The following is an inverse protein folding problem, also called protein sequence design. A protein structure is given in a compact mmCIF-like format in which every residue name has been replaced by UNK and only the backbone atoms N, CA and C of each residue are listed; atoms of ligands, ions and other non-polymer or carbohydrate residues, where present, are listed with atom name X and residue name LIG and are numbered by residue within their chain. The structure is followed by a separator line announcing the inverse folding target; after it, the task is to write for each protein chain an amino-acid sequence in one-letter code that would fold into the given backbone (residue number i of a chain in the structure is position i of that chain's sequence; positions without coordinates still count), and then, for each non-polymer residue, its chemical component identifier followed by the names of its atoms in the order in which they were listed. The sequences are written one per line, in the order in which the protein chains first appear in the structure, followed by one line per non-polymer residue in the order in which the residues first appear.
data_IF_070335159159
#
_entry.id   IF_070335159159
#
_cell.length_a   1.000
_cell.length_b   1.000
_cell.length_c   1.000
_cell.angle_alpha   90.00
_cell.angle_beta   90.00
_cell.angle_gamma   90.00
#
_symmetry.space_group_name_H-M   'P 1'
#
loop_
_entity.id
_entity.type
_entity.pdbx_description
1 polymer ?
#
# COMPACT_ATOMS: atom_id res chain seq x y z
N UNK A 1 21.15 -29.56 -8.41
CA UNK A 1 21.35 -28.82 -9.35
C UNK A 1 19.67 -28.50 -9.92
N UNK A 2 19.10 -27.61 -9.31
CA UNK A 2 17.73 -26.61 -9.71
C UNK A 2 17.58 -27.03 -11.23
N UNK A 3 16.78 -27.67 -11.64
CA UNK A 3 16.46 -27.30 -12.86
C UNK A 3 15.90 -25.77 -13.25
N UNK A 4 16.16 -24.84 -13.87
CA UNK A 4 15.71 -23.90 -14.48
C UNK A 4 14.69 -23.90 -15.14
N UNK A 5 13.26 -24.54 -14.32
CA UNK A 5 12.64 -24.63 -15.82
C UNK A 5 12.02 -22.88 -16.25
N UNK A 6 12.83 -23.42 -17.90
CA UNK A 6 12.21 -22.33 -18.39
C UNK A 6 10.71 -22.21 -18.63
N UNK A 7 10.43 -21.21 -17.53
CA UNK A 7 9.18 -20.85 -17.35
C UNK A 7 8.98 -20.00 -18.89
N UNK A 8 8.80 -20.34 -20.17
CA UNK A 8 8.03 -19.82 -20.84
C UNK A 8 6.61 -18.66 -20.58
N UNK A 9 6.19 -19.04 -19.54
CA UNK A 9 5.22 -17.73 -19.38
C UNK A 9 6.13 -16.64 -19.42
N UNK A 10 5.47 -15.53 -20.62
CA UNK A 10 5.78 -15.22 -21.07
C UNK A 10 5.81 -13.91 -20.26
N UNK A 11 6.51 -13.41 -19.78
CA UNK A 11 6.46 -12.75 -18.17
C UNK A 11 5.74 -11.30 -18.52
N UNK A 12 4.74 -11.07 -17.98
CA UNK A 12 4.08 -9.67 -18.00
C UNK A 12 5.29 -8.77 -17.65
N UNK A 13 5.11 -7.41 -18.04
CA UNK A 13 5.74 -6.36 -17.38
C UNK A 13 5.15 -5.55 -16.82
N UNK A 14 4.77 -4.62 -15.51
CA UNK A 14 3.76 -3.68 -15.56
C UNK A 14 4.41 -2.52 -15.94
N UNK A 15 4.33 -1.89 -16.43
CA UNK A 15 4.62 -0.37 -17.12
C UNK A 15 3.50 0.56 -16.77
N UNK A 16 4.00 1.75 -16.82
CA UNK A 16 3.45 3.10 -16.74
C UNK A 16 3.41 3.58 -18.50
N UNK A 17 5.34 4.11 -18.22
CA UNK A 17 5.66 4.38 -19.97
C UNK A 17 4.99 5.96 -19.91
N UNK A 18 5.21 6.98 -18.48
CA UNK A 18 5.18 7.60 -18.73
C UNK A 18 5.92 9.05 -19.54
N UNK A 19 5.03 9.97 -20.36
CA UNK A 19 5.65 10.77 -20.94
C UNK A 19 6.30 11.85 -20.72
N UNK A 20 7.50 12.17 -21.38
CA UNK A 20 8.60 13.32 -20.52
C UNK A 20 8.08 14.67 -19.97
N UNK A 21 7.07 14.77 -20.39
CA UNK A 21 6.43 16.12 -20.38
C UNK A 21 5.72 15.75 -18.72
N UNK A 22 4.86 14.35 -18.56
CA UNK A 22 4.08 13.97 -17.62
C UNK A 22 5.32 13.78 -16.25
N UNK A 23 6.23 13.33 -16.56
CA UNK A 23 7.03 13.34 -15.47
C UNK A 23 7.86 14.54 -15.66
N UNK A 24 8.08 15.23 -15.87
CA UNK A 24 8.47 16.61 -15.74
C UNK A 24 7.38 17.46 -14.64
N UNK A 25 6.41 17.04 -14.92
CA UNK A 25 5.16 18.02 -14.24
C UNK A 25 4.65 17.43 -12.70
N UNK A 26 4.74 15.58 -12.87
CA UNK A 26 5.09 14.82 -11.84
C UNK A 26 5.93 15.36 -10.95
N UNK A 27 7.04 15.68 -11.31
CA UNK A 27 8.66 16.05 -10.29
C UNK A 27 8.44 17.55 -10.02
N UNK A 28 7.66 18.75 -10.54
CA UNK A 28 6.99 19.71 -9.98
C UNK A 28 6.31 19.86 -9.08
N UNK A 29 5.03 18.87 -9.03
CA UNK A 29 4.13 18.35 -8.11
C UNK A 29 4.63 18.05 -6.50
N UNK A 30 5.81 17.16 -7.05
CA UNK A 30 6.51 16.19 -5.58
C UNK A 30 7.26 17.67 -5.02
N UNK A 31 7.82 18.60 -5.82
CA UNK A 31 8.74 19.72 -5.28
C UNK A 31 7.62 20.20 -4.45
N UNK A 32 6.84 20.80 -4.82
CA UNK A 32 5.61 21.58 -4.24
C UNK A 32 4.92 20.86 -2.74
N UNK A 33 5.03 19.75 -2.97
CA UNK A 33 4.64 19.30 -1.55
C UNK A 33 5.64 18.81 -0.52
N UNK A 34 6.76 19.01 -0.92
CA UNK A 34 8.10 19.10 0.00
C UNK A 34 8.15 20.38 1.02
N UNK A 35 7.40 21.31 0.67
CA UNK A 35 6.94 22.38 1.32
C UNK A 35 5.32 22.58 1.51
N UNK A 36 4.38 21.95 1.47
CA UNK A 36 3.21 22.46 1.34
C UNK A 36 3.13 21.68 3.09
N UNK A 37 2.40 22.32 3.87
CA UNK A 37 1.53 21.96 4.88
C UNK A 37 0.24 21.77 4.93
N UNK A 38 -0.29 21.83 3.61
CA UNK A 38 -1.89 21.65 3.40
C UNK A 38 -2.14 20.23 3.47
N UNK A 39 -2.66 19.28 4.81
CA UNK A 39 -2.94 18.52 4.28
C UNK A 39 -4.80 18.21 4.60
N UNK A 40 -5.01 18.99 3.88
CA UNK A 40 -6.48 19.38 3.65
C UNK A 40 -7.17 19.74 4.44
N UNK A 41 -8.42 19.96 4.40
CA UNK A 41 -9.66 21.16 5.15
C UNK A 41 -10.53 19.85 5.89
N UNK A 42 -10.84 19.50 7.14
CA UNK A 42 -12.02 19.20 7.28
C UNK A 42 -13.09 18.97 6.85
N UNK A 43 -13.86 18.38 6.34
CA UNK A 43 -15.35 18.63 6.01
C UNK A 43 -16.30 17.23 7.09
N UNK A 44 -17.26 18.15 7.78
CA UNK A 44 -18.36 17.25 8.28
C UNK A 44 -18.46 15.98 7.77
N UNK A 45 -18.73 15.18 8.87
CA UNK A 45 -18.67 13.77 7.71
C UNK A 45 -20.85 13.79 8.41
N UNK A 46 -21.35 13.98 7.69
CA UNK A 46 -22.98 13.47 7.37
C UNK A 46 -23.49 12.27 7.34
N UNK A 47 -22.31 11.26 6.54
CA UNK A 47 -22.11 9.81 6.62
C UNK A 47 -22.72 8.56 7.18
N UNK A 48 -22.86 7.75 7.11
CA UNK A 48 -23.32 6.48 7.34
C UNK A 48 -22.12 5.94 7.97
N UNK A 49 -21.13 5.77 7.05
CA UNK A 49 -20.01 5.32 7.43
C UNK A 49 -18.89 6.28 7.53
N UNK A 50 -18.09 5.89 8.29
CA UNK A 50 -16.79 6.64 8.56
C UNK A 50 -15.59 5.50 8.27
N UNK A 51 -14.82 5.49 7.33
CA UNK A 51 -13.50 4.75 6.45
C UNK A 51 -12.10 5.56 7.45
N UNK A 52 -11.49 4.57 8.31
CA UNK A 52 -10.09 5.19 8.60
C UNK A 52 -9.18 4.11 7.79
N UNK A 53 -8.35 4.47 7.43
CA UNK A 53 -7.01 4.00 6.89
C UNK A 53 -5.81 4.15 7.69
N UNK A 54 -5.05 3.53 8.10
CA UNK A 54 -4.01 3.50 9.08
C UNK A 54 -2.93 2.63 8.25
N UNK A 55 -2.26 3.60 7.50
CA UNK A 55 -1.64 3.36 5.85
C UNK A 55 0.14 3.83 6.18
N UNK A 56 1.43 3.58 5.03
CA UNK A 56 2.43 3.94 5.09
C UNK A 56 2.57 4.54 3.85
N UNK A 57 1.24 4.69 2.94
CA UNK A 57 1.39 5.26 1.60
C UNK A 57 2.33 4.57 0.69
N UNK A 58 2.57 3.50 0.82
CA UNK A 58 3.15 2.93 -0.29
C UNK A 58 2.31 3.04 -1.64
N UNK A 59 2.24 2.36 -2.86
CA UNK A 59 1.58 2.32 -3.75
C UNK A 59 0.51 1.77 -3.89
N UNK A 60 0.62 0.26 -3.35
CA UNK A 60 -0.95 -0.46 -3.66
C UNK A 60 -1.31 -0.29 -2.15
N UNK A 61 -1.16 0.03 -0.80
CA UNK A 61 -2.51 0.76 -0.22
C UNK A 61 -2.61 1.93 -0.66
N UNK A 62 -1.96 3.11 -1.19
CA UNK A 62 -3.03 4.09 -2.01
C UNK A 62 -4.25 3.73 -3.10
N UNK A 63 -3.78 2.25 -4.03
CA UNK A 63 -4.65 1.85 -4.84
C UNK A 63 -6.07 0.89 -3.61
N UNK A 64 -4.93 0.21 -2.00
CA UNK A 64 -6.38 -0.37 -1.80
C UNK A 64 -7.48 0.77 -0.87
N UNK A 65 -7.01 1.68 -0.38
CA UNK A 65 -8.02 3.27 0.31
C UNK A 65 -8.79 3.18 -0.98
N UNK A 66 -8.51 3.74 -2.45
CA UNK A 66 -9.19 3.99 -3.69
C UNK A 66 -10.38 2.96 -3.68
N UNK A 67 -9.77 2.00 -3.86
CA UNK A 67 -10.52 0.80 -4.53
C UNK A 67 -11.63 0.46 -3.42
N UNK A 68 -11.23 0.62 -1.64
CA UNK A 68 -12.06 0.09 -0.70
C UNK A 68 -13.24 1.26 -0.65
N UNK A 69 -12.82 2.49 -0.90
CA UNK A 69 -13.42 3.97 -0.70
C UNK A 69 -14.85 4.05 -2.11
N UNK A 70 -14.13 3.70 -2.93
CA UNK A 70 -14.97 3.49 -4.37
C UNK A 70 -16.41 2.07 -3.83
N UNK A 71 -15.64 1.23 -3.34
CA UNK A 71 -17.03 -0.42 -2.81
C UNK A 71 -17.59 0.44 -1.69
N UNK A 72 -17.34 0.83 -0.68
CA UNK A 72 -18.27 1.43 0.52
C UNK A 72 -18.44 2.67 0.48
N UNK A 73 -18.04 4.52 0.14
CA UNK A 73 -18.31 5.31 0.30
C UNK A 73 -19.63 5.56 -0.31
N UNK A 74 -20.67 6.24 -0.09
CA UNK A 74 -21.09 7.13 -1.09
C UNK A 74 -20.39 8.39 -1.94
N UNK A 75 -21.06 8.79 -2.85
CA UNK A 75 -20.73 9.91 -3.64
C UNK A 75 -20.31 11.33 -2.88
N UNK A 76 -19.24 11.51 -2.15
CA UNK A 76 -18.82 12.65 -1.35
C UNK A 76 -18.74 12.52 -0.67
N UNK A 77 -18.33 11.62 0.20
CA UNK A 77 -18.34 10.85 1.59
C UNK A 77 -16.68 10.65 1.05
N UNK A 78 -16.04 11.45 2.54
CA UNK A 78 -13.99 11.62 2.19
C UNK A 78 -13.36 10.01 3.18
N UNK A 79 -12.98 9.43 3.24
CA UNK A 79 -11.83 9.14 4.09
C UNK A 79 -11.20 9.69 4.70
N UNK A 80 -11.01 9.04 5.91
CA UNK A 80 -9.78 9.78 7.06
C UNK A 80 -8.63 8.68 6.82
N UNK A 81 -7.61 9.21 6.49
CA UNK A 81 -5.99 8.88 6.37
C UNK A 81 -5.16 9.35 7.31
N UNK A 82 -5.16 7.97 7.98
CA UNK A 82 -4.04 7.73 9.17
C UNK A 82 -2.47 7.24 8.16
N UNK A 83 -1.92 8.05 8.27
CA UNK A 83 -0.09 7.71 7.65
C UNK A 83 0.66 7.98 8.78
N UNK A 84 1.51 6.87 8.88
CA UNK A 84 2.20 6.30 9.56
C UNK A 84 3.56 6.30 8.71
N UNK A 85 4.86 7.16 9.20
CA UNK A 85 6.03 7.88 8.50
C UNK A 85 6.98 7.48 9.12
N UNK A 86 8.00 6.94 8.77
CA UNK A 86 9.31 6.52 8.90
C UNK A 86 10.64 7.56 7.99
N UNK A 87 10.93 8.68 8.78
CA UNK A 87 11.28 9.87 8.27
C UNK A 87 12.79 9.35 8.49
N UNK A 88 12.85 8.52 8.87
CA UNK A 88 14.54 8.17 9.48
C UNK A 88 15.24 7.64 8.81
N UNK A 89 14.39 6.00 8.03
CA UNK A 89 14.77 5.27 6.71
C UNK A 89 13.73 5.29 5.69
N UNK A 90 12.71 4.83 5.75
CA UNK A 90 11.81 4.61 4.34
C UNK A 90 11.42 5.66 3.33
N UNK A 91 11.12 6.98 4.33
CA UNK A 91 10.81 7.57 3.90
C UNK A 91 11.49 9.51 3.23
N UNK A 92 13.06 9.38 3.51
CA UNK A 92 13.99 10.22 3.10
C UNK A 92 13.74 10.53 1.90
N UNK A 93 14.52 11.79 1.37
CA UNK A 93 14.44 12.53 0.05
C UNK A 93 13.35 12.31 -0.34
N UNK A 94 12.61 12.31 -1.42
CA UNK A 94 11.43 12.59 -2.10
C UNK A 94 10.57 11.93 -1.84
N UNK A 95 10.44 10.56 -1.41
CA UNK A 95 9.97 9.42 -0.90
C UNK A 95 8.61 10.00 -0.48
N UNK A 96 8.89 11.02 0.36
CA UNK A 96 7.88 11.18 1.46
C UNK A 96 6.98 11.74 0.71
N UNK A 97 7.47 13.23 -0.06
CA UNK A 97 6.63 13.94 -0.89
C UNK A 97 6.27 12.82 -2.34
N UNK A 98 6.53 12.21 -2.75
CA UNK A 98 6.15 10.61 -3.58
C UNK A 98 5.01 10.33 -3.25
N UNK A 99 5.25 9.68 -2.02
CA UNK A 99 3.72 9.44 -1.67
C UNK A 99 2.41 10.34 -1.43
N UNK A 100 2.23 11.40 -0.70
CA UNK A 100 1.57 12.16 -0.26
C UNK A 100 0.82 12.59 -1.71
N UNK A 101 2.24 12.91 -2.37
CA UNK A 101 1.53 13.82 -3.85
C UNK A 101 0.90 12.22 -4.56
N UNK A 102 1.52 10.87 -4.53
CA UNK A 102 0.50 10.24 -4.91
C UNK A 102 -1.04 9.74 -4.46
N UNK A 103 -0.74 9.98 -3.36
CA UNK A 103 -2.35 9.77 -2.53
C UNK A 103 -3.33 11.10 -2.72
N UNK A 104 -2.75 12.04 -3.36
CA UNK A 104 -3.96 13.00 -3.23
C UNK A 104 -3.88 13.23 -4.53
N UNK A 105 -3.44 12.83 -5.54
CA UNK A 105 -3.73 12.37 -7.03
C UNK A 105 -5.07 10.96 -6.97
N UNK A 106 -4.43 9.81 -6.56
CA UNK A 106 -5.21 8.60 -6.29
C UNK A 106 -6.43 8.82 -5.51
N UNK A 107 -6.99 9.68 -4.22
CA UNK A 107 -7.63 9.48 -3.15
C UNK A 107 -8.43 10.71 -3.78
N UNK A 108 -8.20 11.71 -3.93
CA UNK A 108 -8.76 13.13 -4.48
C UNK A 108 -8.65 13.48 -3.07
N UNK A 109 -9.79 14.66 -2.45
CA UNK A 109 -9.81 15.22 -1.55
C UNK A 109 -9.94 14.63 -0.41
N UNK A 110 -8.82 13.99 0.30
CA UNK A 110 -8.82 13.24 1.67
C UNK A 110 -8.24 13.85 2.49
N UNK A 111 -8.45 13.73 3.91
CA UNK A 111 -8.31 14.17 5.26
C UNK A 111 -6.71 13.17 5.86
N UNK A 112 -5.61 13.57 5.76
CA UNK A 112 -4.55 13.35 6.64
C UNK A 112 -4.26 13.81 7.62
N UNK A 113 -3.69 12.89 8.33
CA UNK A 113 -3.28 12.93 9.78
C UNK A 113 -1.81 12.38 9.64
N UNK A 114 -0.61 12.71 10.15
CA UNK A 114 0.43 12.24 9.38
C UNK A 114 1.12 12.18 11.09
N UNK A 115 1.86 10.65 11.03
CA UNK A 115 2.64 10.14 12.44
C UNK A 115 4.12 10.73 12.08
N UNK A 116 4.81 11.20 12.78
CA UNK A 116 5.91 11.87 12.53
C UNK A 116 6.96 10.94 13.89
N UNK A 117 7.83 9.99 13.40
CA UNK A 117 8.45 9.54 14.62
C UNK A 117 9.29 10.44 15.38
N UNK A 118 8.99 10.75 16.84
CA UNK A 118 9.84 11.54 17.42
C UNK A 118 9.67 12.88 16.92
N UNK A 119 8.67 13.46 16.47
CA UNK A 119 8.17 14.74 16.42
C UNK A 119 6.81 14.63 16.40
N UNK A 120 5.92 15.99 16.54
CA UNK A 120 4.83 16.54 17.30
C UNK A 120 4.03 15.80 15.86
N UNK A 121 2.89 14.92 16.50
CA UNK A 121 1.71 14.71 15.03
C UNK A 121 1.34 15.88 14.31
N UNK A 122 1.11 15.58 13.56
CA UNK A 122 0.16 16.61 12.57
C UNK A 122 -1.34 16.24 12.45
N UNK A 123 -1.95 17.02 13.18
CA UNK A 123 -3.48 16.88 12.90
C UNK A 123 -4.07 15.27 13.49
N UNK A 124 -3.16 15.37 14.77
CA UNK A 124 -3.61 13.52 15.51
C UNK A 124 -5.03 14.07 16.30
N UNK A 125 -5.21 14.95 17.32
CA UNK A 125 -6.17 15.73 17.74
C UNK A 125 -7.44 15.66 17.13
N UNK A 126 -7.33 16.41 15.92
CA UNK A 126 -7.78 16.71 14.68
C UNK A 126 -8.74 15.56 14.42
N UNK A 127 -7.99 14.43 14.03
CA UNK A 127 -8.56 12.94 13.35
C UNK A 127 -8.71 12.15 14.52
N UNK A 128 -8.56 12.06 15.95
CA UNK A 128 -9.15 11.87 17.10
C UNK A 128 -10.42 12.49 17.60
N UNK A 129 -10.57 13.44 16.99
CA UNK A 129 -12.20 13.94 17.37
C UNK A 129 -13.10 13.69 16.00
N UNK A 130 -12.54 13.53 14.92
CA UNK A 130 -13.83 12.89 14.11
C UNK A 130 -14.21 12.27 14.38
N UNK A 131 -13.67 10.96 14.53
CA UNK A 131 -13.57 9.49 15.15
C UNK A 131 -14.55 9.68 16.11
N UNK A 132 -13.93 10.39 17.34
CA UNK A 132 -14.58 10.43 18.66
C UNK A 132 -16.23 11.18 18.49
N UNK A 133 -16.67 12.24 17.49
CA UNK A 133 -17.57 12.77 17.38
C UNK A 133 -18.51 12.19 15.93
N UNK A 134 -18.42 11.26 15.55
CA UNK A 134 -18.40 10.38 14.05
C UNK A 134 -20.03 9.87 14.54
N UNK A 135 -21.11 10.64 14.02
CA UNK A 135 -22.64 10.65 13.86
C UNK A 135 -23.19 9.52 13.47
N UNK A 136 -22.30 8.42 12.76
CA UNK A 136 -22.75 7.83 11.83
C UNK A 136 -23.16 6.74 12.45
N UNK A 137 -22.81 5.55 11.82
CA UNK A 137 -23.52 4.43 12.42
C UNK A 137 -22.55 3.07 12.63
N UNK A 138 -21.32 3.09 11.63
CA UNK A 138 -20.30 2.32 11.61
C UNK A 138 -18.91 2.70 11.00
N UNK A 139 -18.26 2.58 11.55
CA UNK A 139 -16.42 2.55 11.26
C UNK A 139 -15.60 1.73 10.79
N UNK A 140 -15.16 1.84 9.53
CA UNK A 140 -14.46 0.56 8.91
C UNK A 140 -13.03 1.05 9.16
N UNK A 141 -12.41 0.44 9.39
CA UNK A 141 -10.78 0.44 10.19
C UNK A 141 -9.99 -0.51 9.24
N UNK A 142 -9.23 0.06 8.51
CA UNK A 142 -8.18 -0.73 7.43
C UNK A 142 -7.08 -0.54 8.11
N UNK A 143 -5.86 -1.38 8.60
CA UNK A 143 -4.74 -1.36 8.88
C UNK A 143 -3.82 -2.12 7.89
N UNK A 144 -3.29 -1.02 7.19
CA UNK A 144 -2.31 -1.23 6.05
C UNK A 144 -0.84 -0.95 6.40
N UNK A 145 -0.36 -0.54 7.88
CA UNK A 145 0.85 -0.07 7.97
C UNK A 145 1.27 -0.61 9.32
N UNK A 146 2.65 -0.95 9.95
CA UNK A 146 3.26 -1.36 11.20
C UNK A 146 2.35 -0.05 12.02
N UNK A 147 2.17 -0.46 13.26
CA UNK A 147 1.31 0.56 14.31
C UNK A 147 2.50 1.43 15.15
N UNK A 148 3.51 1.00 15.42
CA UNK A 148 4.84 1.11 15.79
C UNK A 148 4.46 2.45 17.23
N UNK A 149 3.35 1.97 17.41
CA UNK A 149 2.70 2.78 18.71
C UNK A 149 2.42 3.63 18.70
N UNK A 150 1.95 4.32 17.00
CA UNK A 150 0.75 4.98 16.84
C UNK A 150 -1.04 4.69 16.73
N UNK A 151 -0.63 3.44 16.50
CA UNK A 151 -2.03 2.84 16.54
C UNK A 151 -2.81 3.00 17.79
N UNK A 152 -2.16 2.96 18.97
CA UNK A 152 -2.23 2.40 20.53
C UNK A 152 -2.17 3.88 20.86
N UNK A 153 -1.72 4.94 20.50
CA UNK A 153 -1.78 6.72 20.63
C UNK A 153 -3.29 6.99 20.56
N UNK A 154 -3.60 6.73 19.16
CA UNK A 154 -4.49 7.21 17.55
C UNK A 154 -5.91 6.78 19.06
N UNK A 155 -6.20 5.73 19.39
CA UNK A 155 -7.47 4.75 19.85
C UNK A 155 -7.53 5.11 21.09
N UNK A 156 -6.21 5.43 21.69
CA UNK A 156 -6.25 5.96 23.56
C UNK A 156 -6.82 7.28 23.42
N UNK A 157 -6.60 7.89 22.45
CA UNK A 157 -6.77 9.71 22.22
C UNK A 157 -8.65 9.69 22.08
N UNK A 158 -8.70 8.34 21.08
CA UNK A 158 -10.50 8.23 21.11
C UNK A 158 -10.97 8.23 21.93
N UNK A 159 -10.78 6.60 22.88
CA UNK A 159 -11.26 6.72 24.47
C UNK A 159 -11.17 7.75 24.99
N UNK A 160 -10.28 8.51 25.48
CA UNK A 160 -10.27 9.52 25.95
C UNK A 160 -11.54 11.04 25.67
N UNK A 161 -12.07 10.79 24.55
CA UNK A 161 -13.12 11.81 24.32
C UNK A 161 -14.13 11.19 23.67
N UNK A 162 -14.75 9.72 23.73
CA UNK A 162 -16.11 9.07 23.35
C UNK A 162 -16.61 8.65 24.49
N UNK A 163 -17.85 8.07 24.85
CA UNK A 163 -18.14 6.88 25.64
C UNK A 163 -17.48 5.72 25.27
N UNK A 164 -16.77 4.83 25.95
CA UNK A 164 -16.26 3.46 26.24
C UNK A 164 -16.64 2.28 26.01
N UNK A 165 -17.25 1.68 25.49
CA UNK A 165 -17.21 1.23 24.16
C UNK A 165 -17.82 2.52 23.17
N UNK A 166 -17.94 2.37 21.88
CA UNK A 166 -18.34 3.45 21.21
C UNK A 166 -19.81 3.05 20.73
N UNK A 167 -20.40 3.96 20.21
CA UNK A 167 -21.70 3.78 20.06
C UNK A 167 -21.81 3.15 18.84
N UNK A 168 -20.92 3.43 17.89
CA UNK A 168 -20.73 2.62 16.63
C UNK A 168 -20.52 1.85 16.11
N UNK A 169 -20.66 0.63 14.89
CA UNK A 169 -20.31 -0.38 14.55
C UNK A 169 -19.05 -0.51 14.40
N UNK A 170 -17.86 -1.27 14.86
CA UNK A 170 -16.47 -1.04 14.08
C UNK A 170 -15.94 -2.44 13.49
N UNK A 171 -15.98 -2.00 12.13
CA UNK A 171 -15.14 -3.74 11.47
C UNK A 171 -13.33 -2.77 11.48
N UNK A 172 -13.04 -3.88 12.00
CA UNK A 172 -11.58 -4.03 12.25
C UNK A 172 -10.90 -5.43 11.12
N UNK A 173 -10.17 -4.59 9.75
CA UNK A 173 -9.52 -5.16 8.95
C UNK A 173 -8.52 -4.85 8.89
N UNK A 174 -7.13 -6.12 9.11
CA UNK A 174 -5.61 -5.59 8.65
C UNK A 174 -5.07 -6.44 7.89
N UNK A 175 -4.15 -6.30 7.00
CA UNK A 175 -2.80 -7.08 6.17
C UNK A 175 -1.98 -7.67 7.69
N UNK A 176 -1.97 -8.35 7.47
CA UNK A 176 -0.59 -8.80 8.58
C UNK A 176 0.70 -9.73 8.03
N UNK A 177 0.86 -8.26 6.67
CA UNK A 177 2.86 -8.98 5.95
C UNK A 177 3.76 -8.60 7.39
N UNK A 178 4.38 -9.55 7.24
CA UNK A 178 6.23 -9.50 8.18
C UNK A 178 6.56 -8.11 8.38
N UNK A 179 6.72 -6.66 7.78
CA UNK A 179 6.71 -5.76 7.80
C UNK A 179 5.87 -5.11 9.13
N UNK A 180 4.57 -5.39 8.68
CA UNK A 180 3.29 -4.58 9.60
C UNK A 180 3.39 -5.25 10.82
N UNK A 181 3.58 -7.21 11.06
CA UNK A 181 3.39 -7.13 12.21
C UNK A 181 4.67 -7.25 13.59
N UNK A 182 5.78 -7.43 12.61
CA UNK A 182 7.09 -6.91 13.36
C UNK A 182 7.37 -5.49 14.08
N UNK A 183 6.62 -4.41 13.43
CA UNK A 183 6.33 -2.57 13.77
C UNK A 183 5.64 -2.28 14.73
N UNK A 184 4.57 -3.83 14.87
CA UNK A 184 3.66 -3.69 15.50
C UNK A 184 4.04 -3.56 17.68
N UNK A 185 4.12 -2.50 18.02
CA UNK A 185 4.59 -2.37 19.65
C UNK A 185 3.17 -3.09 20.70
N UNK A 186 3.58 -3.49 21.67
CA UNK A 186 2.80 -4.09 22.78
C UNK A 186 1.63 -3.56 23.03
N UNK A 187 1.51 -2.21 23.33
CA UNK A 187 0.80 -1.01 23.04
C UNK A 187 0.02 -1.35 22.08
N UNK A 188 0.06 -1.14 20.81
CA UNK A 188 -0.91 -1.72 19.68
C UNK A 188 -1.68 -2.84 19.82
N UNK A 189 -0.77 -3.81 19.58
CA UNK A 189 -1.58 -5.25 20.60
C UNK A 189 -2.50 -5.28 21.48
N UNK A 190 -2.17 -4.67 22.64
CA UNK A 190 -3.17 -4.38 23.42
C UNK A 190 -4.73 -3.69 22.78
N UNK A 191 -4.09 -2.77 22.27
CA UNK A 191 -5.62 -1.65 22.17
C UNK A 191 -6.24 -2.23 20.62
N UNK A 192 -5.74 -2.97 20.25
CA UNK A 192 -6.35 -3.88 18.95
C UNK A 192 -7.21 -4.86 19.44
N UNK A 193 -6.72 -5.53 20.30
CA UNK A 193 -7.64 -6.58 21.12
C UNK A 193 -8.57 -5.77 22.02
N UNK A 194 -8.37 -4.81 22.53
CA UNK A 194 -9.50 -3.55 23.42
C UNK A 194 -10.52 -3.30 22.43
N UNK A 195 -10.28 -3.02 21.63
CA UNK A 195 -11.22 -2.02 20.44
C UNK A 195 -11.87 -3.31 19.41
N UNK A 196 -11.68 -4.94 19.45
CA UNK A 196 -12.43 -5.91 19.15
C UNK A 196 -13.26 -6.87 20.06
N UNK A 197 -13.02 -5.91 21.01
CA UNK A 197 -13.48 -6.44 22.41
C UNK A 197 -15.07 -5.79 22.07
N UNK A 198 -14.58 -4.15 22.22
CA UNK A 198 -15.91 -3.35 22.33
C UNK A 198 -16.07 -3.03 20.99
N UNK A 199 -15.85 -3.35 19.87
CA UNK A 199 -16.61 -4.00 18.40
C UNK A 199 -17.60 -4.64 18.78
N UNK A 200 -17.12 -5.95 19.63
CA UNK A 200 -18.33 -7.13 19.16
C UNK A 200 -18.11 -8.18 18.19
N UNK A 201 -17.04 -7.24 17.44
CA UNK A 201 -16.59 -7.94 15.78
C UNK A 201 -15.28 -8.91 15.76
N UNK A 202 -15.02 -10.16 15.23
CA UNK A 202 -13.69 -10.68 15.50
C UNK A 202 -12.73 -9.71 14.51
N UNK A 203 -11.42 -9.97 14.89
CA UNK A 203 -10.98 -8.69 13.60
C UNK A 203 -10.48 -9.76 12.66
N UNK A 204 -10.67 -9.13 11.31
CA UNK A 204 -10.27 -9.44 10.00
C UNK A 204 -8.72 -9.47 9.38
N UNK A 205 -8.18 -10.64 9.58
CA UNK A 205 -6.58 -10.94 9.63
C UNK A 205 -6.29 -11.52 8.26
N UNK A 206 -5.70 -10.35 7.11
CA UNK A 206 -5.82 -10.86 5.50
C UNK A 206 -4.02 -11.35 5.63
N UNK A 207 -3.83 -12.33 5.11
CA UNK A 207 -1.86 -12.36 5.10
C UNK A 207 -2.52 -12.84 3.59
N UNK A 208 -1.33 -13.05 2.51
CA UNK A 208 -1.38 -13.09 1.92
C UNK A 208 -0.77 -14.75 1.33
N UNK A 209 -0.08 -15.46 2.18
CA UNK A 209 0.31 -16.79 2.27
C UNK A 209 -0.69 -17.31 2.31
N UNK A 210 -1.63 -17.39 3.70
CA UNK A 210 -2.90 -17.95 4.09
C UNK A 210 -4.23 -17.19 2.79
N UNK A 211 -4.34 -16.45 2.35
CA UNK A 211 -5.21 -15.71 1.62
C UNK A 211 -5.27 -16.99 0.22
N UNK A 212 -3.94 -16.90 -0.03
CA UNK A 212 -3.85 -18.01 -1.63
C UNK A 212 -3.89 -19.39 -1.28
N UNK A 213 -4.28 -19.62 -0.11
CA UNK A 213 -3.76 -21.18 0.11
C UNK A 213 -2.16 -21.91 0.67
N UNK A 214 -1.23 -20.93 0.77
CA UNK A 214 0.15 -21.49 1.48
C UNK A 214 0.65 -21.91 0.02
N UNK A 215 1.02 -23.12 0.18
CA UNK A 215 1.88 -23.83 -0.99
C UNK A 215 1.08 -24.16 -2.52
N UNK A 216 -0.24 -24.05 -2.41
CA UNK A 216 -1.31 -23.92 -3.68
C UNK A 216 -1.06 -22.35 -4.28
N UNK A 217 -0.62 -21.70 -3.72
CA UNK A 217 -0.68 -20.08 -4.35
C UNK A 217 -0.07 -19.84 -5.67
N UNK A 218 -0.85 -19.83 -6.34
CA UNK A 218 0.16 -19.48 -8.10
C UNK A 218 1.03 -18.92 -8.11
N UNK A 219 1.83 -18.51 -9.00
CA UNK A 219 3.12 -17.89 -9.20
C UNK A 219 2.72 -16.52 -9.90
N UNK A 220 1.57 -16.09 -9.87
CA UNK A 220 0.73 -14.79 -10.77
C UNK A 220 0.53 -13.87 -9.16
N UNK A 221 0.14 -14.87 -8.09
CA UNK A 221 -0.29 -14.12 -6.91
C UNK A 221 1.34 -13.63 -5.80
N UNK A 222 2.02 -13.72 -6.38
CA UNK A 222 3.51 -13.05 -5.55
C UNK A 222 3.14 -11.15 -5.40
N UNK A 223 3.29 -10.61 -6.67
CA UNK A 223 3.12 -9.19 -6.57
C UNK A 223 2.33 -8.94 -7.75
N UNK A 224 1.90 -7.41 -7.46
CA UNK A 224 1.07 -6.79 -8.45
C UNK A 224 1.26 -7.23 -10.00
N UNK A 225 2.74 -7.03 -10.18
CA UNK A 225 2.69 -7.42 -11.69
C UNK A 225 2.68 -8.51 -12.20
N UNK A 226 2.51 -9.61 -11.25
CA UNK A 226 2.01 -11.08 -11.75
C UNK A 226 0.41 -11.08 -11.66
N UNK A 227 -0.29 -10.13 -10.53
CA UNK A 227 -1.62 -10.65 -10.58
C UNK A 227 -2.62 -9.86 -11.45
N UNK A 228 -2.34 -8.56 -11.61
CA UNK A 228 -3.23 -7.10 -13.06
C UNK A 228 -2.89 -7.73 -14.36
N UNK A 229 -4.06 -7.48 -14.54
CA UNK A 229 -4.67 -7.45 -16.23
C UNK A 229 -2.87 -6.82 -16.95
N UNK A 230 -2.55 -6.93 -18.26
CA UNK A 230 -1.37 -7.27 -18.19
C UNK A 230 -1.32 -5.36 -19.38
N UNK A 231 -2.82 -4.66 -19.29
CA UNK A 231 -2.72 -3.49 -19.83
C UNK A 231 -3.27 -2.41 -18.86
N UNK A 232 -2.96 -3.10 -17.23
CA UNK A 232 -3.44 -2.25 -16.22
C UNK A 232 -2.29 -1.05 -16.02
N UNK A 233 -1.32 -0.79 -16.50
CA UNK A 233 -0.40 0.70 -16.26
C UNK A 233 -0.86 1.38 -17.42
N UNK A 234 -1.20 0.77 -18.10
CA UNK A 234 -1.95 1.81 -19.54
C UNK A 234 -3.04 2.15 -19.37
N UNK A 235 -3.99 1.29 -18.77
CA UNK A 235 -5.43 2.02 -18.12
C UNK A 235 -5.00 3.00 -17.21
N UNK A 236 -4.06 2.44 -16.09
CA UNK A 236 -3.90 3.60 -15.03
C UNK A 236 -3.46 4.85 -15.91
N UNK A 237 -2.39 4.81 -16.72
CA UNK A 237 -1.77 6.28 -17.41
C UNK A 237 -3.17 6.88 -18.36
N UNK A 238 -3.71 6.43 -18.83
CA UNK A 238 -4.77 6.90 -19.20
C UNK A 238 -6.00 7.51 -18.56
N UNK A 239 -6.17 6.78 -17.44
CA UNK A 239 -7.38 7.53 -16.52
C UNK A 239 -6.60 8.61 -15.54
N UNK A 240 -5.35 8.68 -15.65
CA UNK A 240 -4.39 9.36 -14.55
C UNK A 240 -3.33 9.72 -14.51
N UNK A 241 -2.57 10.33 -15.71
CA UNK A 241 -1.35 10.17 -16.02
C UNK A 241 -0.27 10.79 -15.63
N UNK A 242 -1.00 11.97 -14.55
CA UNK A 242 0.40 12.12 -13.48
C UNK A 242 0.44 11.33 -12.26
N UNK A 243 -0.63 10.76 -12.15
CA UNK A 243 -0.46 9.60 -11.19
C UNK A 243 0.62 8.57 -11.22
N UNK A 244 -0.02 7.60 -12.77
CA UNK A 244 1.44 7.09 -13.31
C UNK A 244 2.67 7.63 -13.23
N UNK A 245 2.69 8.87 -13.48
CA UNK A 245 4.12 9.40 -13.65
C UNK A 245 5.09 9.19 -11.85
N UNK A 246 4.08 9.79 -10.94
CA UNK A 246 4.26 9.74 -9.91
C UNK A 246 4.65 8.35 -9.42
N UNK A 247 3.69 7.82 -9.55
CA UNK A 247 4.39 6.71 -9.40
C UNK A 247 5.39 5.74 -9.83
N UNK A 248 5.48 6.13 -11.28
CA UNK A 248 7.11 5.48 -11.92
C UNK A 248 8.13 6.23 -11.53
N UNK A 249 8.23 7.28 -10.71
CA UNK A 249 8.78 8.22 -10.31
C UNK A 249 9.70 7.86 -8.18
N UNK A 250 8.50 7.53 -7.91
CA UNK A 250 8.25 6.85 -6.63
C UNK A 250 9.14 5.40 -6.71
N UNK A 251 8.29 4.60 -7.75
CA UNK A 251 9.15 3.24 -8.19
C UNK A 251 10.57 3.26 -7.97
N UNK A 252 11.34 4.46 -8.91
CA UNK A 252 12.90 4.61 -9.30
C UNK A 252 13.49 4.79 -8.19
N UNK A 253 13.02 5.75 -7.29
CA UNK A 253 13.35 6.37 -5.75
C UNK A 253 13.91 5.28 -4.82
N UNK A 254 12.43 4.75 -4.66
CA UNK A 254 12.41 3.78 -3.75
C UNK A 254 12.87 2.39 -3.76
N UNK A 255 12.36 2.05 -4.79
CA UNK A 255 13.31 0.69 -5.39
C UNK A 255 14.91 0.95 -5.51
N UNK A 256 15.58 1.86 -6.30
CA UNK A 256 16.84 2.12 -6.36
C UNK A 256 17.22 2.12 -4.83
N UNK A 257 16.95 2.24 -3.71
CA UNK A 257 17.57 2.47 -2.26
C UNK A 257 17.50 0.96 -2.40
N UNK A 258 16.72 0.19 -2.33
CA UNK A 258 16.50 -1.00 -1.85
C UNK A 258 17.42 -2.29 -2.73
N UNK A 259 17.75 -1.66 -4.23
CA UNK A 259 19.12 -1.96 -4.27
C UNK A 259 20.55 -1.25 -4.19
N UNK A 260 20.53 0.06 -3.27
CA UNK A 260 21.72 0.78 -3.47
C UNK A 260 23.08 -0.33 -3.30
N UNK A 261 24.19 0.07 -3.73
CA UNK A 261 25.60 -0.87 -4.31
C UNK A 261 25.60 -0.80 -2.73
N UNK A 262 25.99 -0.13 -1.57
CA UNK A 262 26.29 -0.43 -0.52
C UNK A 262 25.52 -1.27 0.58
N UNK A 263 23.99 -1.45 -0.23
CA UNK A 263 23.16 -1.87 0.92
C UNK A 263 24.07 -3.54 1.43
N UNK A 264 23.94 -3.44 2.36
CA UNK A 264 24.76 -4.97 2.88
C UNK A 264 23.78 -6.49 2.98
N UNK A 265 22.70 -6.19 2.60
CA UNK A 265 21.90 -7.32 2.61
C UNK A 265 21.07 -7.31 0.68
N UNK A 266 22.37 -7.21 -0.21
CA UNK A 266 22.00 -6.89 -1.50
C UNK A 266 21.92 -8.21 -2.02
N UNK A 267 23.62 -8.94 -2.12
CA UNK A 267 23.27 -10.10 -2.04
C UNK A 267 23.25 -11.36 -1.29
N UNK A 268 22.93 -12.46 -1.22
CA UNK A 268 22.55 -13.40 -0.03
C UNK A 268 23.66 -13.58 0.61
N UNK A 269 23.45 -13.78 2.26
CA UNK A 269 24.22 -13.67 3.15
C UNK A 269 24.97 -15.49 2.72
N UNK A 270 26.05 -15.56 3.03
CA UNK A 270 27.36 -16.93 2.76
C UNK A 270 27.24 -16.92 1.33
N UNK A 271 27.35 -16.58 0.39
CA UNK A 271 27.38 -16.16 -0.93
C UNK A 271 28.69 -15.20 -1.32
N UNK A 272 29.22 -14.70 -0.76
CA UNK A 272 30.36 -13.49 -0.75
C UNK A 272 30.88 -13.55 -2.28
N UNK A 273 31.19 -12.38 -2.86
CA UNK A 273 31.34 -12.36 -4.13
C UNK A 273 33.02 -12.79 -4.21
N UNK A 274 33.97 -13.40 -5.00
CA UNK A 274 35.36 -13.46 -5.55
C UNK A 274 35.87 -12.45 -6.02
N UNK A 275 36.80 -12.54 -6.13
CA UNK A 275 37.87 -11.50 -6.61
C UNK A 275 37.10 -10.99 -8.20
N UNK A 276 36.97 -11.62 -9.22
CA UNK A 276 36.99 -11.49 -9.85
C UNK A 276 35.44 -10.86 -10.43
N UNK A 277 34.41 -10.96 -9.46
CA UNK A 277 33.02 -10.65 -9.25
C UNK A 277 32.81 -9.45 -8.71
N UNK A 278 33.72 -9.37 -7.92
CA UNK A 278 33.81 -7.96 -6.77
C UNK A 278 34.67 -6.87 -8.28
N UNK A 279 35.64 -7.09 -9.07
CA UNK A 279 36.15 -6.67 -9.91
C UNK A 279 34.95 -6.25 -10.75
N UNK A 280 34.09 -7.11 -11.48
CA UNK A 280 32.83 -6.61 -12.36
C UNK A 280 31.40 -5.60 -11.78
N UNK A 281 31.07 -5.84 -9.96
CA UNK A 281 30.26 -5.23 -9.51
C UNK A 281 30.96 -3.92 -9.06
N UNK A 282 32.68 -3.51 -8.82
CA UNK A 282 33.06 -2.60 -8.76
C UNK A 282 32.75 -1.38 -9.99
N UNK A 283 32.98 -2.27 -11.25
CA UNK A 283 32.73 -1.21 -12.71
C UNK A 283 31.11 -1.41 -13.11
N UNK A 284 29.95 -1.86 -12.31
CA UNK A 284 28.95 -1.78 -12.12
C UNK A 284 28.06 -0.99 -11.45
N UNK A 285 28.47 -0.92 -10.52
CA UNK A 285 28.42 0.24 -9.60
C UNK A 285 28.81 1.75 -9.39
N UNK A 286 29.55 2.12 -10.48
CA UNK A 286 29.59 3.39 -10.98
C UNK A 286 28.72 4.09 -11.64
N UNK A 287 27.42 3.01 -12.33
CA UNK A 287 27.13 3.31 -13.14
C UNK A 287 25.79 3.80 -12.31
N UNK A 288 25.86 3.91 -10.62
CA UNK A 288 24.77 4.30 -9.87
C UNK A 288 24.80 5.56 -9.32
N UNK A 289 23.83 6.23 -9.52
CA UNK A 289 23.57 7.96 -8.60
C UNK A 289 21.83 7.63 -8.10
N UNK A 290 22.14 7.91 -6.90
CA UNK A 290 20.45 7.79 -6.15
C UNK A 290 19.79 8.61 -6.72
N UNK A 291 20.16 9.69 -7.39
CA UNK A 291 19.42 10.99 -7.47
C UNK A 291 19.21 11.14 -9.33
N UNK A 292 19.72 9.86 -10.19
CA UNK A 292 19.39 10.02 -11.67
C UNK A 292 18.83 8.50 -11.91
N UNK A 293 17.37 8.14 -12.02
CA UNK A 293 16.35 7.61 -12.38
C UNK A 293 17.51 6.76 -13.85
N UNK A 294 18.21 7.53 -14.82
CA UNK A 294 18.36 6.22 -15.82
C UNK A 294 19.65 5.69 -15.40
N UNK A 295 20.69 6.85 -14.30
CA UNK A 295 21.93 5.99 -13.48
C UNK A 295 21.71 4.72 -12.92
N UNK A 296 20.08 4.56 -12.32
CA UNK A 296 19.65 3.42 -11.52
C UNK A 296 18.98 2.32 -12.09
N UNK A 297 18.93 2.50 -13.51
CA UNK A 297 18.11 1.55 -14.34
C UNK A 297 19.26 0.89 -15.05
N UNK A 298 20.05 1.74 -15.37
CA UNK A 298 21.67 1.11 -16.13
C UNK A 298 22.70 0.59 -15.23
N UNK A 299 22.44 1.17 -13.69
CA UNK A 299 22.82 -0.16 -12.95
C UNK A 299 22.76 -1.07 -12.47
N UNK A 300 20.61 -1.58 -12.37
CA UNK A 300 19.93 -2.94 -12.04
C UNK A 300 19.99 -3.61 -13.81
N UNK A 301 20.57 -2.88 -14.68
CA UNK A 301 20.66 -3.70 -16.11
C UNK A 301 22.35 -4.51 -15.68
N UNK A 302 23.12 -3.52 -15.52
CA UNK A 302 24.08 -4.22 -15.47
C UNK A 302 24.08 -5.33 -14.43
N UNK A 303 24.11 -5.21 -13.28
CA UNK A 303 23.35 -6.46 -12.40
C UNK A 303 22.56 -7.76 -12.93
N UNK A 304 21.80 -7.25 -13.55
CA UNK A 304 20.85 -8.54 -14.07
C UNK A 304 21.69 -8.99 -15.26
N UNK A 305 22.47 -8.44 -16.28
CA UNK A 305 23.27 -9.02 -17.32
C UNK A 305 24.37 -9.62 -16.96
N UNK A 306 25.21 -9.68 -15.83
CA UNK A 306 25.61 -10.37 -15.46
C UNK A 306 25.13 -11.32 -14.37
N UNK A 307 24.93 -12.54 -15.30
CA UNK A 307 24.39 -14.01 -14.83
C UNK A 307 24.47 -14.46 -13.45
N UNK A 308 26.20 -14.29 -12.72
CA UNK A 308 26.91 -14.72 -11.94
C UNK A 308 26.22 -13.84 -10.47
N UNK A 309 26.39 -12.35 -10.81
CA UNK A 309 26.67 -11.74 -10.18
C UNK A 309 24.73 -11.79 -9.85
N UNK A 310 24.21 -11.49 -10.87
CA UNK A 310 22.60 -11.83 -10.59
C UNK A 310 22.50 -13.06 -9.90
N UNK A 311 22.53 -14.62 -10.18
CA UNK A 311 22.34 -15.22 -8.69
C UNK A 311 22.80 -15.25 -7.42
N UNK A 312 23.78 -14.27 -7.41
CA UNK A 312 23.94 -13.63 -6.07
C UNK A 312 23.16 -12.86 -5.15
N UNK A 313 22.42 -12.43 -5.80
CA UNK A 313 21.56 -11.09 -5.43
C UNK A 313 20.32 -12.02 -4.71
N UNK A 314 19.92 -11.20 -3.19
CA UNK A 314 19.11 -11.64 -2.57
C UNK A 314 17.67 -12.00 -3.00
N UNK A 315 17.21 -13.07 -2.99
CA UNK A 315 15.83 -13.66 -3.62
C UNK A 315 14.96 -12.27 -4.08
N UNK A 316 14.74 -11.38 -2.52
CA UNK A 316 13.73 -10.99 -2.51
C UNK A 316 13.54 -9.54 -3.32
N UNK A 317 14.66 -9.33 -3.46
CA UNK A 317 15.31 -8.21 -4.38
C UNK A 317 15.74 -8.12 -5.96
N UNK A 318 15.92 -9.76 -6.34
CA UNK A 318 15.97 -9.85 -7.62
C UNK A 318 14.63 -9.12 -8.68
N UNK A 319 13.19 -9.29 -7.49
CA UNK A 319 12.63 -8.69 -8.55
C UNK A 319 12.30 -7.40 -9.10
N UNK A 320 13.08 -6.69 -7.77
CA UNK A 320 13.34 -5.49 -8.13
C UNK A 320 14.74 -4.78 -8.87
N UNK A 321 15.31 -5.49 -9.25
CA UNK A 321 16.97 -5.61 -9.94
C UNK A 321 16.37 -5.93 -11.77
N UNK A 322 15.44 -6.76 -11.92
CA UNK A 322 14.81 -7.60 -12.99
C UNK A 322 14.15 -5.93 -13.48
N UNK A 323 12.63 -5.34 -12.45
CA UNK A 323 11.79 -4.37 -12.96
C UNK A 323 12.68 -3.06 -12.99
N UNK A 324 13.92 -2.98 -12.65
CA UNK A 324 14.41 -1.18 -12.52
C UNK A 324 15.29 -1.39 -14.32
N UNK A 325 15.60 -2.59 -14.18
CA UNK A 325 16.28 -3.10 -15.44
C UNK A 325 15.49 -3.11 -17.16
N UNK A 326 14.49 -3.18 -16.26
CA UNK A 326 13.51 -3.29 -17.81
C UNK A 326 12.21 -1.94 -18.07
N UNK A 327 12.74 -1.33 -16.84
CA UNK A 327 12.05 0.18 -16.51
C UNK A 327 10.35 -0.18 -16.25
N UNK A 328 10.29 -1.62 -15.63
CA UNK A 328 8.95 -2.05 -15.02
C UNK A 328 8.83 -1.57 -13.91
N UNK A 329 7.74 -2.12 -12.75
CA UNK A 329 7.03 -1.80 -11.99
C UNK A 329 7.48 -2.70 -10.91
N UNK A 330 7.85 -2.90 -9.65
CA UNK A 330 8.00 -3.86 -8.98
C UNK A 330 7.17 -3.53 -7.67
N UNK A 331 5.93 -3.78 -7.46
CA UNK A 331 4.70 -2.98 -6.54
C UNK A 331 4.21 -4.67 -5.55
N UNK A 332 4.23 -4.74 -4.32
CA UNK A 332 3.94 -5.60 -3.73
C UNK A 332 2.27 -6.08 -3.99
N UNK A 333 1.52 -6.61 -3.55
CA UNK A 333 -0.08 -7.72 -4.24
C UNK A 333 -0.50 -7.07 -2.22
N UNK A 334 -0.31 -7.19 -1.58
CA UNK A 334 0.01 -7.49 -0.27
C UNK A 334 -1.45 -6.82 0.26
N UNK A 335 -1.32 -5.01 0.03
CA UNK A 335 -2.48 -4.54 1.00
C UNK A 335 -3.89 -4.77 0.62
N UNK A 336 -3.84 -4.85 -1.22
CA UNK A 336 -4.65 -5.16 -2.08
C UNK A 336 -5.68 -6.06 -1.33
N UNK A 337 -5.06 -6.99 -0.86
CA UNK A 337 -5.62 -8.29 -0.56
C UNK A 337 -6.82 -7.61 0.84
N UNK A 338 -6.89 -6.50 1.06
CA UNK A 338 -7.93 -6.08 1.92
C UNK A 338 -8.98 -5.41 1.26
N UNK A 339 -8.84 -5.18 -0.01
CA UNK A 339 -9.62 -4.89 -0.86
C UNK A 339 -10.68 -6.21 -1.18
N UNK A 340 -9.42 -7.24 -1.68
CA UNK A 340 -10.37 -8.42 -2.37
C UNK A 340 -11.07 -9.36 -1.34
N UNK A 341 -10.56 -8.91 -0.10
CA UNK A 341 -11.73 -9.76 0.82
C UNK A 341 -12.63 -9.14 0.86
N UNK A 342 -12.53 -7.74 0.85
CA UNK A 342 -14.42 -7.18 1.60
C UNK A 342 -14.90 -6.95 -0.44
N UNK A 343 -14.69 -6.93 -1.37
CA UNK A 343 -15.08 -7.34 -2.52
C UNK A 343 -15.60 -8.91 -2.68
N UNK A 344 -14.89 -9.77 -2.26
CA UNK A 344 -15.09 -11.64 -2.31
C UNK A 344 -16.40 -11.58 -1.40
N UNK A 345 -16.34 -10.74 -0.19
CA UNK A 345 -17.11 -10.74 0.60
C UNK A 345 -18.79 -10.32 0.31
N UNK A 346 -19.06 -9.83 -0.63
CA UNK A 346 -19.48 -8.90 -1.12
C UNK A 346 -20.19 -9.47 -2.08
N UNK A 347 -19.53 -10.00 -3.28
CA UNK A 347 -19.76 -10.50 -4.81
C UNK A 347 -19.98 -11.46 -4.60
N UNK A 348 -18.48 -12.60 -4.17
CA UNK A 348 -18.66 -13.86 -3.88
C UNK A 348 -18.26 -14.29 -3.00
N UNK A 349 -19.17 -14.36 -1.97
CA UNK A 349 -19.00 -14.83 -0.23
C UNK A 349 -18.53 -16.36 -0.84
N UNK A 350 -19.02 -17.31 -1.28
CA UNK A 350 -18.74 -18.37 -1.65
C UNK A 350 -17.41 -18.94 -1.60
N UNK A 351 -16.97 -17.75 -2.32
CA UNK A 351 -15.31 -18.14 -3.10
C UNK A 351 -14.27 -17.93 -1.28
N UNK A 352 -14.81 -17.63 -0.10
CA UNK A 352 -13.93 -17.61 0.91
C UNK A 352 -14.44 -18.51 1.92
N UNK A 353 -13.39 -19.33 2.17
CA UNK A 353 -13.54 -19.97 3.56
C UNK A 353 -12.94 -19.58 4.79
N UNK A 354 -13.55 -19.17 5.52
CA UNK A 354 -13.48 -18.29 6.96
C UNK A 354 -12.86 -19.12 8.05
N UNK A 355 -11.39 -18.94 8.36
CA UNK A 355 -10.82 -19.62 9.58
C UNK A 355 -11.02 -18.49 10.63
N UNK A 356 -12.06 -19.25 11.83
CA UNK A 356 -12.24 -18.29 13.01
C UNK A 356 -10.82 -18.81 14.32
N UNK A 357 -10.95 -17.94 15.02
CA UNK A 357 -9.99 -18.13 16.42
C UNK A 357 -9.79 -17.32 17.12
N UNK A 358 -8.10 -17.20 17.47
CA UNK A 358 -7.71 -16.48 18.11
C UNK A 358 -6.14 -15.98 17.42
N UNK A 359 -5.90 -14.66 17.25
CA UNK A 359 -5.10 -14.12 16.37
C UNK A 359 -3.67 -14.06 17.29
N UNK A 360 -2.69 -14.66 16.41
CA UNK A 360 -1.43 -14.92 17.14
C UNK A 360 -0.37 -14.16 16.11
N UNK A 361 0.65 -14.09 16.56
CA UNK A 361 2.16 -13.38 15.72
C UNK A 361 3.23 -13.70 16.59
N UNK A 362 3.91 -14.20 15.63
CA UNK A 362 5.27 -14.26 15.58
C UNK A 362 6.13 -13.36 15.01
N UNK A 363 6.76 -12.60 16.24
CA UNK A 363 7.25 -11.30 15.69
C UNK A 363 8.62 -11.57 15.01
N UNK A 364 8.97 -12.25 15.26
CA UNK A 364 10.60 -12.76 14.77
C UNK A 364 11.05 -13.51 13.62
N UNK A 365 10.01 -14.17 13.21
CA UNK A 365 9.49 -14.38 11.95
C UNK A 365 8.93 -13.80 11.05
N UNK A 366 8.11 -12.82 11.61
CA UNK A 366 6.91 -11.58 11.05
C UNK A 366 5.75 -12.63 9.84
N UNK A 367 5.63 -13.69 11.28
CA UNK A 367 4.36 -14.01 10.30
C UNK A 367 2.84 -14.21 11.56
N UNK A 368 1.86 -13.76 10.90
CA UNK A 368 0.55 -14.00 12.10
C UNK A 368 -0.24 -15.51 11.48
N UNK A 369 -0.73 -15.86 12.15
CA UNK A 369 -2.02 -16.49 12.28
C UNK A 369 -3.32 -16.44 12.96
N UNK A 370 -4.38 -16.92 12.37
CA UNK A 370 -5.39 -17.32 13.57
C UNK A 370 -5.55 -19.07 13.53
N UNK A 371 -5.22 -19.23 15.20
CA UNK A 371 -5.21 -20.63 15.78
C UNK A 371 -6.69 -20.78 16.46
N UNK A 372 -6.91 -22.22 16.30
CA UNK A 372 -8.45 -22.84 16.99
C UNK A 372 -8.12 -22.69 18.45
N UNK A 373 -8.47 -22.35 19.22
CA UNK A 373 -8.57 -22.36 20.95
C UNK A 373 -9.25 -20.88 21.51
N UNK A 374 -8.99 -20.90 22.61
CA UNK A 374 -9.16 -19.39 23.64
C UNK A 374 -7.82 -18.83 24.07
N UNK A 375 -7.17 -19.53 23.52
CA UNK A 375 -5.39 -18.40 24.04
C UNK A 375 -4.98 -17.87 23.09
N UNK A 376 -4.63 -16.83 23.12
CA UNK A 376 -4.17 -15.82 22.22
C UNK A 376 -3.97 -14.34 22.07
N UNK A 377 -4.50 -13.95 21.12
CA UNK A 377 -4.64 -12.12 20.85
C UNK A 377 -6.32 -12.15 20.98
N UNK A 378 -6.45 -10.77 19.84
CA UNK A 378 -8.43 -10.61 20.06
C UNK A 378 -8.80 -11.87 19.15
N UNK A 379 -10.31 -12.21 18.91
CA UNK A 379 -10.92 -12.92 18.26
C UNK A 379 -10.68 -12.79 16.77
N UNK A 380 -10.62 -13.43 16.35
CA UNK A 380 -10.00 -12.79 14.72
C UNK A 380 -10.25 -14.12 13.73
N UNK A 381 -11.03 -13.62 12.39
CA UNK A 381 -11.33 -14.72 11.14
C UNK A 381 -10.00 -14.26 10.31
N UNK A 382 -9.28 -15.20 9.68
CA UNK A 382 -8.35 -15.06 8.54
C UNK A 382 -9.08 -15.71 7.33
N UNK A 383 -9.61 -15.04 6.05
CA UNK A 383 -10.16 -15.41 4.93
C UNK A 383 -8.87 -16.37 4.08
N UNK A 384 -9.45 -17.25 3.12
CA UNK A 384 -8.62 -18.02 3.15
C UNK A 384 -9.39 -18.48 1.28
N UNK A 385 -8.90 -18.14 0.07
CA UNK A 385 -9.59 -18.35 -1.06
C UNK A 385 -9.80 -19.72 -1.15
N UNK A 386 -11.21 -20.05 -1.63
CA UNK A 386 -11.58 -21.38 -1.86
C UNK A 386 -10.79 -22.25 -3.52
N UNK A 387 -9.88 -23.13 -3.70
CA UNK A 387 -9.53 -23.37 -4.59
C UNK A 387 -8.15 -22.25 -5.23
N UNK A 388 -7.30 -21.57 -4.73
CA UNK A 388 -6.44 -21.07 -4.60
C UNK A 388 -6.01 -20.49 -6.34
N UNK A 389 -6.07 -22.04 -6.44
CA UNK A 389 -5.08 -22.41 -8.47
C UNK A 389 -6.31 -21.81 -9.16
N UNK A 390 -7.81 -21.77 -9.37
CA UNK A 390 -8.45 -21.51 -9.86
C UNK A 390 -8.00 -20.35 -10.57
N UNK A 391 -7.53 -20.57 -11.95
CA UNK A 391 -6.99 -19.13 -12.64
C UNK A 391 -8.00 -17.80 -12.67
N UNK A 392 -9.38 -18.94 -13.72
CA UNK A 392 -10.51 -17.67 -13.70
C UNK A 392 -11.02 -17.24 -12.60
N UNK A 393 -10.85 -17.60 -11.28
CA UNK A 393 -10.89 -17.04 -10.38
C UNK A 393 -10.16 -16.01 -10.09
N UNK A 394 -9.11 -16.13 -10.14
CA UNK A 394 -7.92 -14.84 -10.15
C UNK A 394 -7.58 -14.25 -11.34
N UNK A 395 -8.20 -13.93 -12.42
CA UNK A 395 -8.57 -13.73 -13.35
C UNK A 395 -9.78 -12.21 -13.29
N UNK A 396 -10.47 -12.69 -12.29
CA UNK A 396 -12.03 -12.05 -12.23
C UNK A 396 -11.38 -11.38 -11.25
N UNK A 397 -10.76 -11.73 -10.23
CA UNK A 397 -10.23 -10.44 -8.87
C UNK A 397 -9.66 -9.67 -9.46
N UNK A 398 -8.56 -9.84 -10.37
CA UNK A 398 -7.77 -8.70 -11.11
C UNK A 398 -7.93 -7.76 -11.73
N UNK A 399 -9.09 -8.33 -12.09
CA UNK A 399 -10.46 -7.32 -13.12
C UNK A 399 -11.02 -6.61 -12.02
N UNK A 400 -11.72 -7.34 -11.07
CA UNK A 400 -12.20 -6.08 -9.91
C UNK A 400 -11.52 -5.23 -9.15
N UNK A 401 -10.01 -5.45 -9.22
CA UNK A 401 -8.99 -4.23 -8.64
C UNK A 401 -8.92 -3.51 -10.03
N UNK A 402 -8.26 -3.75 -10.96
CA UNK A 402 -8.78 -2.59 -11.82
C UNK A 402 -10.11 -2.16 -12.07
N UNK A 403 -10.63 -2.48 -12.11
CA UNK A 403 -12.21 -1.79 -12.32
C UNK A 403 -12.66 -1.16 -11.44
N UNK A 404 -12.50 -1.30 -10.13
CA UNK A 404 -12.62 -0.43 -9.07
C UNK A 404 -11.87 0.69 -8.94
N UNK A 405 -10.29 0.47 -9.34
CA UNK A 405 -9.42 1.79 -9.28
C UNK A 405 -9.64 2.55 -10.27
N UNK A 406 -10.01 2.25 -11.40
CA UNK A 406 -10.09 3.19 -12.58
C UNK A 406 -11.88 4.08 -12.53
N UNK A 407 -12.05 2.99 -11.84
CA UNK A 407 -13.47 3.99 -11.53
C UNK A 407 -13.32 4.82 -10.56
N UNK A 408 -12.48 4.91 -9.36
CA UNK A 408 -12.76 5.54 -8.48
C UNK A 408 -11.85 7.14 -9.21
N UNK A 409 -10.39 6.71 -9.63
CA UNK A 409 -9.93 8.05 -11.01
C UNK A 409 -10.83 8.65 -11.46
N UNK A 410 -11.64 7.60 -12.60
CA UNK A 410 -12.33 8.93 -12.93
C UNK A 410 -13.54 9.63 -11.92
N UNK A 411 -14.42 9.33 -10.91
CA UNK A 411 -14.74 10.01 -10.14
C UNK A 411 -14.39 11.47 -9.86
N UNK A 412 -12.71 11.62 -9.66
CA UNK A 412 -12.69 12.88 -9.39
C UNK A 412 -12.60 14.05 -10.16
N UNK A 413 -11.91 13.40 -11.63
CA UNK A 413 -11.89 14.10 -13.06
C UNK A 413 -13.36 15.10 -13.20
N UNK A 414 -14.69 14.21 -13.07
CA UNK A 414 -15.79 14.99 -13.39
C UNK A 414 -16.17 16.48 -12.28
N UNK A 415 -15.26 15.89 -10.65
CA UNK A 415 -15.26 16.92 -10.08
C UNK A 415 -14.81 18.17 -10.34
N UNK A 416 -13.78 18.15 -10.74
CA UNK A 416 -12.96 19.07 -11.49
C UNK A 416 -13.04 20.29 -12.80
N UNK A 417 -14.23 19.77 -13.89
CA UNK A 417 -14.88 19.75 -14.92
C UNK A 417 -15.81 20.75 -14.28
N UNK A 418 -16.45 20.78 -13.44
CA UNK A 418 -17.63 21.37 -13.06
C UNK A 418 -17.28 22.65 -11.76
N UNK A 419 -15.98 22.72 -11.56
CA UNK A 419 -15.63 23.86 -11.05
C UNK A 419 -14.73 25.06 -11.89
N UNK A 420 -14.15 24.42 -12.88
CA UNK A 420 -13.97 25.36 -14.10
C UNK A 420 -14.87 26.19 -14.75
N UNK A 421 -16.22 25.61 -14.71
CA UNK A 421 -16.73 26.01 -15.45
C UNK A 421 -17.79 27.70 -14.74
N UNK A 422 -17.76 27.66 -13.49
CA UNK A 422 -18.35 29.35 -13.06
C UNK A 422 -17.81 30.00 -13.71
N UNK A 423 -18.82 30.96 -14.74
CA UNK A 423 -18.30 32.50 -15.34
C UNK A 423 -17.75 33.22 -14.18
N UNK A 424 -16.81 33.87 -14.60
CA UNK A 424 -16.86 34.92 -13.84
C UNK A 424 -17.71 35.95 -14.23
N UNK A 425 -18.59 36.18 -12.89
CA UNK A 425 -20.02 36.94 -12.93
C UNK A 425 -19.08 38.38 -12.64
N UNK A 426 -18.82 38.94 -14.16
CA UNK A 426 -18.42 40.45 -13.95
C UNK A 426 -19.38 41.18 -13.70
N UNK A 427 -18.54 41.54 -12.22
CA UNK A 427 -19.44 42.80 -11.07
C UNK A 427 -19.22 43.93 -12.07
N UNK A 428 -20.75 43.91 -12.40
CA UNK A 428 -20.59 45.24 -13.28
C UNK A 428 -21.33 46.34 -12.46
N UNK A 429 -20.22 47.31 -11.90
CA UNK A 429 -20.20 48.27 -11.19
C UNK A 429 -21.28 49.48 -11.77
N UNK A 430 -22.53 49.59 -11.15
CA UNK A 430 -23.38 50.56 -10.73
C UNK A 430 -22.61 51.61 -9.87
#
# INVERSE_FOLDING_TARGET
MASIEKDTVQKRELRYASSAEDLKRAQELVERTTGAEDYGTHRAVDGRVLMVFFTDLEPDDIMACAQLSQLWLAPGETPLVLFSTDLRNKDQGNIFANKLTMARLALGPVEFCVFKSGQQHMRLDAAIRRVAQFPGDTIRFYIMAPGRGFLAEFLNGVKERCEWPPRQAWHVSMYSGSFNVRGMSKKDLQSLQQLTIASGTPLVDVSRFVFFGRDQALPCTKNLEGFVPSDFGENVRQAAPLLAAVMELFNEEFNGRLIHPDHTKLFRPGQPLNRQEEERFARIRLRFDQNDCAAIREYARGLFEDAQLFSKVADYKCGTVRALAHGSINSPLCDQLLFLHEWLTKERPWWLCLQEGRWSIDKDNGFSCVTQGDEGGPRAVQPVLQDPAQEDRLAEMAGAMEKYFIKHLASHDTSRTVHSSSPNMAVSSM
#
